data_IF_851607868659
#
_entry.id   IF_851607868659
#
_cell.length_a   1.000
_cell.length_b   1.000
_cell.length_c   1.000
_cell.angle_alpha   90.00
_cell.angle_beta   90.00
_cell.angle_gamma   90.00
#
_symmetry.space_group_name_H-M   'P 1'
#
loop_
_entity.id
_entity.type
_entity.pdbx_description
1 polymer ?
#
# COMPACT_ATOMS: atom_id res chain seq x y z
N UNK A 1 23.08 -21.20 -55.22
CA UNK A 1 22.50 -20.66 -55.04
C UNK A 1 21.78 -21.08 -54.19
N UNK A 2 21.79 -22.37 -54.79
CA UNK A 2 20.92 -23.30 -53.38
C UNK A 2 20.94 -23.87 -52.14
N UNK A 3 22.31 -23.23 -51.47
CA UNK A 3 22.63 -23.64 -50.24
C UNK A 3 22.65 -22.86 -48.99
N UNK A 4 22.23 -21.65 -49.61
CA UNK A 4 21.90 -20.15 -49.05
C UNK A 4 19.91 -20.48 -48.86
N UNK A 5 18.70 -21.19 -49.36
CA UNK A 5 18.03 -21.21 -49.11
C UNK A 5 17.23 -22.37 -47.73
N UNK A 6 17.82 -23.22 -47.95
CA UNK A 6 17.62 -24.54 -47.42
C UNK A 6 18.45 -24.01 -45.74
N UNK A 7 19.07 -23.40 -45.12
CA UNK A 7 19.80 -22.37 -43.64
C UNK A 7 18.58 -21.57 -42.93
N UNK A 8 17.50 -21.09 -44.34
CA UNK A 8 16.83 -19.99 -43.91
C UNK A 8 15.20 -20.90 -43.25
N UNK A 9 14.76 -21.76 -44.01
CA UNK A 9 13.83 -22.46 -43.72
C UNK A 9 13.81 -23.08 -42.65
N UNK A 10 15.05 -23.51 -42.23
CA UNK A 10 15.12 -24.63 -41.09
C UNK A 10 15.48 -23.87 -40.14
N UNK A 11 15.89 -22.43 -39.65
CA UNK A 11 15.64 -21.48 -39.05
C UNK A 11 14.45 -20.67 -38.76
N UNK A 12 13.48 -20.75 -39.51
CA UNK A 12 12.43 -20.41 -39.46
C UNK A 12 10.84 -21.46 -38.62
N UNK A 13 11.70 -22.63 -38.93
CA UNK A 13 11.03 -23.78 -38.52
C UNK A 13 11.46 -24.00 -36.95
N UNK A 14 12.79 -23.69 -36.64
CA UNK A 14 13.07 -23.89 -35.23
C UNK A 14 12.35 -22.84 -34.55
N UNK A 15 12.43 -21.44 -34.69
CA UNK A 15 12.18 -20.24 -34.15
C UNK A 15 10.29 -20.34 -34.07
N UNK A 16 9.63 -21.00 -35.03
CA UNK A 16 8.32 -21.09 -34.68
C UNK A 16 8.24 -22.40 -33.55
N UNK A 17 8.72 -23.57 -33.85
CA UNK A 17 8.89 -24.46 -32.45
C UNK A 17 8.60 -23.92 -31.22
N UNK A 18 9.88 -23.21 -31.13
CA UNK A 18 9.92 -22.43 -29.98
C UNK A 18 9.04 -21.34 -29.24
N UNK A 19 8.69 -20.87 -30.20
CA UNK A 19 7.57 -19.46 -30.16
C UNK A 19 6.17 -20.82 -29.77
N UNK A 20 6.28 -21.84 -30.40
CA UNK A 20 4.67 -22.63 -29.65
C UNK A 20 4.97 -22.93 -28.68
N UNK A 21 6.14 -23.66 -28.41
CA UNK A 21 6.40 -23.86 -27.00
C UNK A 21 6.46 -23.11 -25.78
N UNK A 22 7.14 -22.01 -25.90
CA UNK A 22 6.95 -20.72 -25.17
C UNK A 22 5.57 -20.42 -24.92
N UNK A 23 4.54 -20.44 -25.79
CA UNK A 23 3.16 -20.01 -25.48
C UNK A 23 2.36 -21.17 -24.77
N UNK A 24 2.63 -22.57 -25.46
CA UNK A 24 2.27 -23.09 -24.48
C UNK A 24 2.79 -23.67 -22.75
N UNK A 25 3.99 -23.41 -22.52
CA UNK A 25 4.52 -22.91 -21.26
C UNK A 25 3.80 -21.56 -20.47
N UNK A 26 3.58 -20.28 -21.21
CA UNK A 26 2.83 -19.55 -20.55
C UNK A 26 1.10 -19.94 -20.27
N UNK A 27 0.51 -20.69 -21.19
CA UNK A 27 -0.99 -21.26 -21.04
C UNK A 27 -0.80 -21.97 -19.58
N UNK A 28 0.74 -22.83 -19.56
CA UNK A 28 0.48 -24.37 -18.49
C UNK A 28 0.78 -23.75 -17.59
N UNK A 29 1.99 -23.11 -17.26
CA UNK A 29 2.98 -22.44 -15.95
C UNK A 29 2.69 -21.01 -15.61
N UNK A 30 2.34 -20.37 -16.57
CA UNK A 30 2.11 -18.55 -16.21
C UNK A 30 1.66 -18.25 -16.05
N UNK A 31 0.09 -18.71 -16.77
CA UNK A 31 -1.26 -18.15 -17.16
C UNK A 31 -1.53 -17.46 -15.92
N UNK A 32 -1.69 -18.11 -14.69
CA UNK A 32 -2.00 -16.99 -13.45
C UNK A 32 -1.14 -15.36 -13.29
N UNK A 33 0.05 -15.78 -13.55
CA UNK A 33 0.76 -14.55 -13.10
C UNK A 33 0.41 -13.45 -14.02
N UNK A 34 0.64 -13.97 -15.69
CA UNK A 34 0.23 -13.08 -16.89
C UNK A 34 -1.06 -12.56 -16.31
N UNK A 35 -1.99 -13.39 -16.43
CA UNK A 35 -3.59 -12.50 -16.37
C UNK A 35 -3.66 -11.76 -14.74
N UNK A 36 -3.06 -12.14 -13.72
CA UNK A 36 -3.51 -11.28 -12.76
C UNK A 36 -2.72 -10.04 -12.40
N UNK A 37 -1.00 -9.98 -13.60
CA UNK A 37 -0.08 -9.13 -13.81
C UNK A 37 -0.99 -8.01 -14.81
N UNK A 38 -1.83 -8.14 -15.66
CA UNK A 38 -2.37 -7.69 -16.73
C UNK A 38 -3.49 -7.13 -16.35
N UNK A 39 -4.55 -8.00 -15.30
CA UNK A 39 -5.42 -6.94 -14.32
C UNK A 39 -5.01 -6.04 -13.69
N UNK A 40 -3.72 -6.09 -12.87
CA UNK A 40 -3.51 -5.30 -12.06
C UNK A 40 -3.30 -3.97 -12.85
N UNK A 41 -2.52 -4.18 -14.10
CA UNK A 41 -2.03 -3.01 -14.59
C UNK A 41 -3.19 -2.63 -15.16
N UNK A 42 -4.10 -3.23 -15.83
CA UNK A 42 -5.79 -2.42 -16.17
C UNK A 42 -5.86 -1.79 -15.00
N UNK A 43 -6.65 -2.66 -13.80
CA UNK A 43 -7.00 -1.85 -12.87
C UNK A 43 -6.49 -0.62 -12.21
N UNK A 44 -5.02 -0.44 -12.05
CA UNK A 44 -4.36 0.86 -11.47
C UNK A 44 -4.57 2.16 -12.54
N UNK A 45 -4.75 1.51 -13.64
CA UNK A 45 -5.00 2.46 -14.82
C UNK A 45 -6.56 3.43 -14.81
N UNK A 46 -7.15 2.27 -14.98
CA UNK A 46 -8.62 3.09 -15.23
C UNK A 46 -8.98 3.57 -13.32
N UNK A 47 -8.52 3.56 -12.61
CA UNK A 47 -8.89 3.78 -11.25
C UNK A 47 -7.75 4.73 -10.53
N UNK A 48 -6.82 5.08 -11.54
CA UNK A 48 -5.79 6.16 -11.27
C UNK A 48 -5.93 6.52 -9.30
N UNK A 49 -6.36 5.70 -8.63
CA UNK A 49 -6.83 6.33 -7.22
C UNK A 49 -5.42 7.05 -6.25
N UNK A 50 -4.39 6.72 -6.63
CA UNK A 50 -3.47 7.00 -5.80
C UNK A 50 -2.48 8.19 -7.36
N UNK A 51 -2.03 9.26 -6.46
CA UNK A 51 -1.04 9.94 -6.83
C UNK A 51 0.14 9.40 -7.89
N UNK A 52 0.63 9.55 -9.00
CA UNK A 52 2.03 9.09 -9.58
C UNK A 52 2.73 8.52 -8.85
N UNK A 53 3.03 9.48 -7.77
CA UNK A 53 4.44 8.81 -7.06
C UNK A 53 4.55 6.96 -6.66
N UNK A 54 2.80 6.84 -6.12
CA UNK A 54 2.62 5.58 -5.46
C UNK A 54 2.16 4.38 -6.69
N UNK A 55 1.56 5.11 -7.86
CA UNK A 55 0.71 4.07 -9.19
C UNK A 55 2.24 3.93 -9.71
N UNK A 56 2.82 4.56 -9.54
CA UNK A 56 4.06 4.07 -10.29
C UNK A 56 5.22 3.01 -9.89
N UNK A 57 5.29 2.77 -8.89
CA UNK A 57 5.45 1.70 -8.39
C UNK A 57 5.12 0.17 -7.93
N UNK A 58 3.64 0.49 -8.14
CA UNK A 58 2.48 -0.82 -8.77
C UNK A 58 2.84 -1.35 -9.74
N UNK A 59 2.87 -0.36 -11.10
CA UNK A 59 2.91 -0.31 -12.49
C UNK A 59 4.43 -1.08 -12.41
N UNK A 60 5.38 -0.52 -12.08
CA UNK A 60 6.55 -1.06 -12.30
C UNK A 60 6.92 -2.52 -12.16
N UNK A 61 6.32 -2.88 -10.70
CA UNK A 61 6.41 -3.99 -10.22
C UNK A 61 5.18 -5.16 -10.84
N UNK A 62 4.17 -4.46 -11.01
CA UNK A 62 2.91 -5.43 -12.09
C UNK A 62 3.74 -5.81 -13.88
N UNK A 63 4.36 -5.15 -14.28
CA UNK A 63 5.35 -5.15 -15.44
C UNK A 63 6.49 -5.88 -15.23
N UNK A 64 7.47 -5.87 -13.90
CA UNK A 64 8.57 -6.76 -13.66
C UNK A 64 7.66 -7.88 -13.81
N UNK A 65 6.70 -8.83 -12.92
CA UNK A 65 5.92 -9.71 -12.81
C UNK A 65 5.46 -10.65 -13.95
N UNK A 66 5.11 -9.82 -14.95
CA UNK A 66 4.55 -9.84 -16.25
C UNK A 66 6.20 -10.62 -16.70
N UNK A 67 7.24 -9.21 -17.42
CA UNK A 67 8.39 -9.62 -17.89
C UNK A 67 9.13 -10.80 -17.28
N UNK A 68 8.88 -11.46 -16.12
CA UNK A 68 9.54 -12.51 -15.13
C UNK A 68 9.04 -13.60 -15.97
N UNK A 69 7.45 -13.85 -15.69
CA UNK A 69 7.08 -14.91 -16.89
C UNK A 69 7.24 -14.77 -17.98
N UNK A 70 7.22 -14.20 -18.70
CA UNK A 70 8.08 -14.08 -20.32
C UNK A 70 9.22 -14.80 -20.49
N UNK A 71 10.15 -14.20 -19.18
CA UNK A 71 11.71 -14.37 -19.16
C UNK A 71 11.51 -16.28 -18.80
N UNK A 72 11.22 -16.24 -17.85
CA UNK A 72 11.11 -17.72 -17.36
C UNK A 72 10.83 -18.99 -18.66
N UNK A 73 9.10 -18.18 -19.19
CA UNK A 73 8.44 -19.09 -20.08
C UNK A 73 9.45 -19.33 -21.16
N UNK A 74 10.47 -18.50 -21.73
CA UNK A 74 11.23 -17.98 -22.95
C UNK A 74 12.56 -19.14 -22.53
N UNK A 75 13.24 -19.17 -21.47
CA UNK A 75 14.60 -20.15 -20.99
C UNK A 75 13.97 -21.75 -21.04
N UNK A 76 12.28 -21.80 -20.43
CA UNK A 76 12.00 -23.26 -20.17
C UNK A 76 12.06 -23.92 -21.76
N UNK A 77 11.86 -22.83 -22.79
CA UNK A 77 11.17 -22.98 -23.98
C UNK A 77 13.05 -23.39 -24.51
N UNK A 78 13.89 -22.86 -24.64
CA UNK A 78 15.30 -22.61 -24.78
C UNK A 78 16.11 -24.03 -23.72
N UNK A 79 15.73 -24.45 -22.77
CA UNK A 79 16.17 -25.41 -22.58
C UNK A 79 15.61 -26.72 -22.63
N UNK A 80 15.15 -27.13 -23.52
CA UNK A 80 14.67 -28.27 -24.40
C UNK A 80 15.84 -28.34 -25.43
N UNK A 81 16.62 -27.37 -25.96
CA UNK A 81 17.83 -27.65 -26.91
C UNK A 81 18.50 -28.82 -26.51
N UNK A 82 19.20 -28.99 -27.27
CA UNK A 82 20.47 -30.16 -26.90
C UNK A 82 21.48 -29.57 -26.33
N UNK A 83 21.73 -27.85 -26.87
CA UNK A 83 23.21 -27.44 -26.60
C UNK A 83 22.12 -25.74 -26.28
N UNK A 84 23.54 -25.32 -24.83
CA UNK A 84 23.32 -24.18 -24.56
C UNK A 84 23.05 -22.83 -25.33
N UNK A 85 22.21 -22.12 -25.46
CA UNK A 85 22.41 -20.91 -26.31
C UNK A 85 22.43 -19.19 -25.81
N UNK A 86 23.22 -18.36 -25.97
CA UNK A 86 23.61 -17.07 -25.23
C UNK A 86 22.20 -16.70 -25.27
N UNK A 87 20.95 -16.81 -25.60
CA UNK A 87 19.61 -16.48 -25.39
C UNK A 87 19.46 -16.90 -24.24
N UNK A 88 19.44 -18.46 -24.30
CA UNK A 88 19.69 -18.79 -22.51
C UNK A 88 19.82 -18.15 -21.62
N UNK A 89 21.36 -17.81 -21.29
CA UNK A 89 22.15 -17.56 -20.51
C UNK A 89 21.14 -16.04 -20.65
N UNK A 90 21.12 -15.23 -21.47
CA UNK A 90 20.29 -13.68 -21.33
C UNK A 90 19.07 -13.80 -20.48
N UNK A 91 18.04 -15.04 -21.21
CA UNK A 91 16.78 -14.82 -20.56
C UNK A 91 16.93 -15.14 -18.51
N UNK A 92 17.78 -16.28 -18.36
CA UNK A 92 18.57 -16.58 -17.12
C UNK A 92 18.80 -15.34 -16.47
N UNK A 93 19.73 -15.02 -16.88
CA UNK A 93 20.18 -13.59 -16.65
C UNK A 93 19.07 -12.54 -16.29
N UNK A 94 18.14 -12.57 -16.93
CA UNK A 94 17.12 -11.37 -16.27
C UNK A 94 16.25 -11.86 -15.37
N UNK A 95 16.13 -13.25 -15.04
CA UNK A 95 15.11 -13.82 -13.97
C UNK A 95 16.18 -13.96 -12.92
N UNK A 96 17.18 -13.99 -12.88
CA UNK A 96 18.07 -13.72 -11.85
C UNK A 96 17.83 -12.34 -11.18
N UNK A 97 17.66 -11.51 -11.95
CA UNK A 97 17.37 -9.79 -11.55
C UNK A 97 16.11 -9.25 -11.37
N UNK A 98 14.83 -9.80 -12.01
CA UNK A 98 13.30 -9.88 -11.94
C UNK A 98 13.25 -10.09 -10.61
N UNK A 99 13.66 -11.27 -10.38
CA UNK A 99 12.85 -11.92 -9.25
C UNK A 99 13.30 -10.92 -7.91
N UNK A 100 14.38 -10.44 -7.26
CA UNK A 100 14.47 -9.64 -6.19
C UNK A 100 13.94 -7.95 -6.95
N UNK A 101 13.90 -7.92 -7.76
CA UNK A 101 13.03 -6.46 -8.35
C UNK A 101 12.04 -6.42 -7.68
N UNK A 102 11.47 -7.27 -7.80
CA UNK A 102 9.71 -7.41 -7.19
C UNK A 102 9.76 -6.75 -6.10
N UNK A 103 10.02 -7.75 -5.05
CA UNK A 103 10.81 -7.42 -3.70
C UNK A 103 11.36 -5.74 -3.60
N UNK A 104 12.52 -5.35 -4.16
CA UNK A 104 12.89 -4.18 -4.18
C UNK A 104 11.71 -3.02 -4.29
N UNK A 105 10.89 -3.07 -5.57
CA UNK A 105 9.54 -2.32 -5.74
C UNK A 105 8.23 -2.29 -4.64
N UNK A 106 8.45 -3.65 -4.36
CA UNK A 106 7.71 -3.63 -3.07
C UNK A 106 8.28 -2.99 -1.26
N UNK A 107 9.41 -2.89 -1.51
CA UNK A 107 10.04 -2.24 -0.81
C UNK A 107 9.68 -0.40 -0.98
N UNK A 108 10.07 -0.46 -2.33
CA UNK A 108 9.69 1.65 -2.41
C UNK A 108 7.97 1.68 -2.19
N UNK A 109 7.38 0.76 -2.34
CA UNK A 109 6.29 1.39 -2.05
C UNK A 109 5.88 1.51 -0.22
N UNK A 110 6.96 0.60 0.44
CA UNK A 110 6.65 0.63 1.63
C UNK A 110 7.44 2.13 2.38
N UNK A 111 8.65 2.49 2.05
CA UNK A 111 9.17 3.29 2.53
C UNK A 111 8.89 4.65 1.59
N UNK A 112 7.73 5.07 0.83
CA UNK A 112 7.28 5.88 0.20
C UNK A 112 7.51 7.38 0.78
N UNK A 113 7.83 7.73 2.12
CA UNK A 113 7.98 8.88 3.10
C UNK A 113 9.40 9.06 3.51
N UNK A 114 10.42 7.96 3.28
CA UNK A 114 11.31 8.07 3.35
C UNK A 114 12.14 9.31 2.76
N UNK A 115 13.33 9.74 3.55
CA UNK A 115 14.53 10.15 3.06
C UNK A 115 14.83 9.56 1.21
N UNK A 116 15.48 10.48 0.83
CA UNK A 116 16.02 9.99 -0.98
C UNK A 116 17.75 9.26 -0.18
N UNK A 117 17.78 9.62 0.75
CA UNK A 117 19.73 8.78 1.00
C UNK A 117 19.00 7.43 1.27
N UNK A 118 17.96 6.94 2.40
CA UNK A 118 17.88 6.06 2.61
C UNK A 118 16.98 5.43 0.88
N UNK A 119 16.33 5.55 0.65
CA UNK A 119 16.20 4.96 -0.78
C UNK A 119 17.19 4.55 -1.91
N UNK A 120 18.52 5.19 -2.02
CA UNK A 120 19.94 4.66 -2.64
C UNK A 120 20.35 3.65 -2.05
N UNK A 121 20.43 4.08 -0.33
CA UNK A 121 21.15 2.89 -0.04
C UNK A 121 20.56 1.69 0.02
N UNK A 122 19.45 1.30 -0.08
CA UNK A 122 18.63 -0.04 -0.09
C UNK A 122 18.74 -0.42 -1.39
N UNK A 123 18.63 0.48 -3.06
CA UNK A 123 19.42 0.24 -3.94
C UNK A 123 20.69 -0.70 -4.20
N UNK A 124 21.13 -0.25 -3.20
CA UNK A 124 22.69 -0.80 -3.99
C UNK A 124 22.48 -2.47 -3.83
N UNK A 125 22.06 -3.00 -2.84
CA UNK A 125 22.20 -4.55 -3.49
C UNK A 125 21.68 -5.06 -4.93
N UNK A 126 20.69 -4.08 -5.58
CA UNK A 126 20.01 -4.59 -6.45
C UNK A 126 21.04 -4.15 -7.56
N UNK A 127 21.84 -3.08 -7.66
CA UNK A 127 22.46 -2.93 -8.33
C UNK A 127 23.91 -4.06 -8.38
N UNK A 128 24.10 -4.46 -7.37
CA UNK A 128 25.55 -5.82 -7.31
C UNK A 128 24.76 -6.90 -8.12
N UNK A 129 23.24 -6.83 -7.76
CA UNK A 129 22.90 -8.47 -8.56
C UNK A 129 22.82 -8.13 -9.60
N UNK A 130 22.05 -7.11 -10.29
CA UNK A 130 22.42 -6.62 -11.58
C UNK A 130 23.90 -7.32 -12.31
N UNK A 131 24.78 -6.36 -11.85
CA UNK A 131 26.00 -7.04 -12.18
C UNK A 131 26.93 -8.58 -12.59
N UNK A 132 26.40 -9.13 -11.37
CA UNK A 132 26.94 -9.98 -10.62
C UNK A 132 26.22 -11.40 -11.96
N UNK A 133 24.29 -11.18 -11.64
CA UNK A 133 23.56 -12.14 -12.83
C UNK A 133 24.01 -11.63 -14.48
N UNK A 134 24.37 -10.48 -14.85
CA UNK A 134 24.63 -10.41 -16.47
C UNK A 134 26.18 -10.42 -16.50
N UNK A 135 27.24 -10.58 -15.60
CA UNK A 135 28.47 -11.54 -15.78
C UNK A 135 28.00 -12.75 -16.37
N UNK A 136 27.05 -13.68 -16.23
CA UNK A 136 27.27 -14.71 -16.72
C UNK A 136 27.18 -14.73 -18.34
N UNK A 137 26.66 -14.02 -18.87
CA UNK A 137 26.74 -13.52 -20.06
C UNK A 137 28.59 -14.16 -20.17
N UNK A 138 29.58 -13.53 -19.88
CA UNK A 138 31.13 -13.50 -20.28
C UNK A 138 31.46 -14.55 -19.37
N UNK A 139 30.87 -15.26 -17.87
CA UNK A 139 32.20 -15.54 -17.39
C UNK A 139 30.86 -17.14 -16.01
N UNK A 140 31.33 -18.15 -16.10
CA UNK A 140 30.57 -18.75 -15.24
C UNK A 140 30.54 -18.78 -13.59
N UNK A 141 30.63 -17.45 -13.36
CA UNK A 141 30.92 -17.20 -11.67
C UNK A 141 29.46 -16.77 -10.88
N UNK A 142 28.83 -16.49 -12.19
CA UNK A 142 27.29 -16.31 -11.41
C UNK A 142 26.39 -18.08 -11.71
N UNK A 143 26.36 -18.37 -12.71
CA UNK A 143 26.07 -19.48 -13.16
C UNK A 143 26.25 -19.75 -15.03
N UNK A 144 26.08 -20.95 -15.27
CA UNK A 144 26.40 -21.80 -16.60
C UNK A 144 25.63 -22.73 -16.90
N UNK A 145 25.72 -22.98 -17.96
CA UNK A 145 25.17 -24.52 -18.92
C UNK A 145 26.29 -25.49 -19.41
N UNK A 146 25.94 -26.61 -19.02
CA UNK A 146 27.08 -27.79 -19.94
C UNK A 146 26.82 -27.66 -21.30
N UNK A 147 28.03 -28.37 -21.56
CA UNK A 147 27.42 -29.03 -23.54
C UNK A 147 26.02 -29.30 -23.73
N UNK A 148 25.63 -30.26 -22.02
CA UNK A 148 24.42 -30.83 -22.71
C UNK A 148 23.16 -30.05 -21.89
N UNK A 149 23.24 -28.69 -21.81
CA UNK A 149 22.46 -27.73 -21.61
C UNK A 149 21.88 -27.95 -20.40
N UNK A 150 22.30 -28.28 -19.36
CA UNK A 150 22.27 -28.71 -18.19
C UNK A 150 23.02 -27.61 -17.10
N UNK A 151 21.53 -26.75 -16.63
CA UNK A 151 22.05 -25.72 -15.55
C UNK A 151 23.05 -26.39 -14.24
N UNK A 152 23.75 -25.30 -14.02
CA UNK A 152 24.63 -25.11 -12.78
C UNK A 152 25.42 -23.59 -12.19
N UNK A 153 24.92 -23.73 -11.21
CA UNK A 153 25.44 -22.68 -10.01
C UNK A 153 26.50 -22.42 -9.70
N UNK A 154 27.33 -21.28 -10.27
CA UNK A 154 28.44 -20.68 -9.82
C UNK A 154 28.78 -20.49 -8.38
N UNK A 155 29.85 -19.81 -8.15
CA UNK A 155 30.13 -19.34 -6.87
C UNK A 155 29.53 -18.32 -6.39
N UNK A 156 29.04 -17.19 -7.44
CA UNK A 156 28.07 -15.89 -6.85
C UNK A 156 26.15 -16.41 -7.22
N UNK A 157 26.03 -17.58 -7.78
CA UNK A 157 25.17 -17.89 -8.37
C UNK A 157 23.75 -17.21 -7.21
N UNK A 158 24.18 -17.78 -5.56
CA UNK A 158 23.34 -17.66 -4.87
C UNK A 158 22.73 -15.99 -4.20
N UNK A 159 23.51 -14.96 -5.05
CA UNK A 159 23.50 -13.58 -4.66
C UNK A 159 21.72 -13.07 -4.99
N UNK A 160 20.71 -13.19 -6.27
CA UNK A 160 19.55 -13.18 -6.13
C UNK A 160 18.56 -13.58 -5.14
N UNK A 161 19.46 -14.85 -3.94
CA UNK A 161 18.65 -15.45 -2.75
C UNK A 161 18.86 -14.35 -1.55
N UNK A 162 19.83 -14.14 -1.88
CA UNK A 162 20.65 -13.42 -0.81
C UNK A 162 20.15 -11.95 -0.62
N UNK A 163 19.48 -11.49 -2.01
CA UNK A 163 19.19 -10.26 -2.14
C UNK A 163 18.05 -9.84 -2.44
N UNK A 164 17.12 -11.39 -2.59
CA UNK A 164 15.82 -11.54 -2.15
C UNK A 164 14.94 -11.72 -0.66
N UNK A 165 16.37 -12.12 0.20
CA UNK A 165 16.15 -12.54 1.54
C UNK A 165 16.00 -10.91 2.25
N UNK A 166 17.37 -10.25 1.85
CA UNK A 166 17.47 -8.40 2.44
C UNK A 166 16.32 -7.91 2.42
N UNK A 167 15.88 -8.03 1.09
CA UNK A 167 14.41 -7.37 1.37
C UNK A 167 12.91 -7.84 2.06
N UNK A 168 13.34 -9.05 2.01
CA UNK A 168 12.29 -9.43 2.84
C UNK A 168 12.03 -9.54 4.00
N UNK A 169 13.13 -9.53 4.63
CA UNK A 169 13.69 -8.82 5.80
C UNK A 169 13.25 -7.58 6.15
N UNK A 170 13.83 -6.93 5.41
CA UNK A 170 13.56 -5.37 5.46
C UNK A 170 11.74 -4.85 5.26
N UNK A 171 11.20 -5.37 4.82
CA UNK A 171 9.70 -5.37 4.45
C UNK A 171 9.16 -6.11 5.99
N UNK A 172 9.98 -6.95 6.60
CA UNK A 172 9.25 -7.48 7.98
C UNK A 172 9.58 -6.30 8.75
N UNK A 173 10.98 -6.08 8.93
CA UNK A 173 11.56 -4.79 9.97
C UNK A 173 10.68 -3.15 9.32
N UNK A 174 10.40 -3.13 8.45
CA UNK A 174 9.82 -1.68 8.39
C UNK A 174 8.32 -2.12 8.98
N UNK A 175 7.70 -3.07 9.03
CA UNK A 175 6.49 -3.20 9.86
C UNK A 175 6.43 -3.10 10.65
N UNK A 176 7.79 -3.30 12.07
CA UNK A 176 7.51 -2.88 13.30
C UNK A 176 7.98 -1.24 13.00
N UNK A 177 7.80 -0.72 12.26
CA UNK A 177 8.20 1.19 12.41
C UNK A 177 6.86 1.24 11.87
N UNK A 178 6.13 1.00 11.33
CA UNK A 178 4.81 1.43 10.99
C UNK A 178 3.95 1.38 11.82
N UNK A 179 4.03 -0.04 12.75
CA UNK A 179 3.73 -0.55 14.25
C UNK A 179 3.40 1.42 15.11
N UNK A 180 4.56 1.49 15.07
CA UNK A 180 4.61 2.61 15.82
C UNK A 180 3.46 3.61 15.24
N UNK A 181 3.40 3.71 14.00
CA UNK A 181 3.09 5.00 13.39
C UNK A 181 1.28 4.79 13.26
N UNK A 182 0.71 3.85 13.66
CA UNK A 182 -0.78 3.28 13.79
C UNK A 182 -1.15 2.64 12.38
N UNK A 183 0.12 2.34 11.60
CA UNK A 183 -0.21 1.57 10.61
C UNK A 183 0.06 0.60 10.22
N UNK A 184 -0.36 -0.33 11.28
CA UNK A 184 0.16 -1.60 11.59
C UNK A 184 -0.62 -3.14 10.42
N UNK A 185 -1.97 -2.56 10.15
CA UNK A 185 -2.62 -2.77 9.09
C UNK A 185 -1.83 -3.27 7.84
N UNK A 186 -0.90 -2.40 7.08
CA UNK A 186 -0.35 -2.27 6.26
C UNK A 186 1.33 -2.89 6.24
N UNK A 187 1.88 -3.17 7.32
CA UNK A 187 2.53 -4.07 8.22
C UNK A 187 2.26 -5.64 7.93
N UNK A 188 1.13 -5.85 8.20
CA UNK A 188 0.92 -7.14 7.87
C UNK A 188 0.56 -7.77 6.52
N UNK A 189 0.56 -6.90 5.74
CA UNK A 189 0.69 -7.37 3.95
C UNK A 189 1.76 -7.82 3.24
N UNK A 190 3.60 -6.17 4.24
CA UNK A 190 3.97 -6.30 3.96
C UNK A 190 4.78 -7.92 4.71
N UNK A 191 4.49 -8.68 5.74
CA UNK A 191 4.78 -9.77 5.68
C UNK A 191 4.53 -10.65 5.45
N UNK A 192 3.34 -10.64 4.85
CA UNK A 192 2.37 -11.98 3.70
C UNK A 192 2.88 -12.08 2.56
N UNK A 193 3.26 -10.61 1.89
CA UNK A 193 3.96 -10.89 0.87
C UNK A 193 5.38 -11.40 1.29
N UNK A 194 6.11 -10.91 1.92
CA UNK A 194 7.88 -11.80 1.70
C UNK A 194 7.53 -12.84 2.32
N UNK A 195 6.25 -13.65 2.87
CA UNK A 195 6.43 -15.23 3.79
C UNK A 195 5.76 -15.76 2.68
N UNK A 196 5.06 -15.55 1.61
CA UNK A 196 4.37 -16.09 0.29
C UNK A 196 5.54 -16.02 -1.02
N UNK A 197 6.28 -15.05 -1.08
CA UNK A 197 7.09 -15.08 -1.86
C UNK A 197 8.44 -15.95 -1.49
N UNK A 198 8.78 -15.48 -0.48
CA UNK A 198 9.78 -16.82 -0.11
C UNK A 198 9.35 -18.22 0.29
N UNK A 199 8.20 -18.59 0.29
CA UNK A 199 7.57 -19.63 0.18
C UNK A 199 7.43 -20.49 -1.29
N UNK A 200 6.97 -19.44 -2.02
CA UNK A 200 7.44 -19.68 -3.92
C UNK A 200 8.79 -19.91 -4.21
N UNK A 201 9.62 -19.25 -3.76
CA UNK A 201 10.83 -19.43 -4.20
C UNK A 201 11.39 -20.70 -4.19
N UNK A 202 11.03 -21.07 -2.41
CA UNK A 202 11.37 -22.45 -2.13
C UNK A 202 10.88 -23.71 -2.76
N UNK A 203 9.63 -23.75 -3.01
CA UNK A 203 8.40 -24.27 -3.62
C UNK A 203 9.18 -24.86 -5.26
N UNK A 204 9.60 -23.79 -6.20
CA UNK A 204 10.38 -23.33 -7.09
C UNK A 204 11.71 -24.11 -7.06
N UNK A 205 12.63 -23.68 -6.25
CA UNK A 205 14.06 -24.17 -6.08
C UNK A 205 14.02 -25.34 -5.98
N UNK A 206 13.17 -26.24 -4.50
CA UNK A 206 13.21 -27.35 -3.81
C UNK A 206 12.84 -28.52 -4.93
N UNK A 207 11.36 -28.20 -5.79
CA UNK A 207 10.46 -29.16 -6.39
C UNK A 207 10.34 -28.69 -7.70
N UNK A 208 11.05 -27.65 -8.21
CA UNK A 208 11.18 -27.41 -10.01
C UNK A 208 9.75 -27.14 -10.47
N UNK A 209 9.13 -26.28 -9.31
CA UNK A 209 7.38 -26.19 -9.81
C UNK A 209 7.58 -24.79 -10.53
N UNK A 210 7.79 -24.85 -11.93
CA UNK A 210 7.35 -23.56 -12.63
C UNK A 210 6.43 -22.84 -12.56
N UNK A 211 6.64 -21.36 -12.64
CA UNK A 211 5.61 -20.78 -12.34
C UNK A 211 4.45 -19.89 -11.36
N UNK A 212 5.70 -20.96 -9.72
CA UNK A 212 4.73 -20.76 -9.16
C UNK A 212 4.82 -18.93 -8.79
N UNK A 213 6.05 -18.95 -8.38
CA UNK A 213 6.85 -17.88 -8.14
C UNK A 213 6.56 -16.31 -8.96
N UNK A 214 6.03 -16.40 -10.00
CA UNK A 214 5.78 -15.08 -10.73
C UNK A 214 4.17 -15.06 -10.28
N UNK A 215 3.43 -16.17 -10.20
CA UNK A 215 1.89 -16.58 -9.98
C UNK A 215 1.48 -15.83 -8.84
N UNK A 216 2.51 -15.92 -7.47
CA UNK A 216 2.28 -15.79 -5.99
C UNK A 216 2.42 -13.94 -6.10
N UNK A 217 3.63 -13.20 -6.53
CA UNK A 217 3.87 -12.22 -6.64
C UNK A 217 2.75 -11.33 -7.23
N UNK A 218 2.68 -11.89 -8.76
CA UNK A 218 1.76 -11.36 -9.12
C UNK A 218 -0.11 -11.13 -8.26
N UNK A 219 -0.39 -12.40 -7.91
CA UNK A 219 -1.62 -12.33 -6.90
C UNK A 219 -1.42 -11.59 -5.44
N UNK A 220 -0.07 -11.56 -4.82
CA UNK A 220 0.27 -11.03 -3.23
C UNK A 220 0.03 -9.13 -4.51
N UNK A 221 0.67 -8.58 -4.88
CA UNK A 221 0.75 -7.54 -5.82
C UNK A 221 -0.53 -7.18 -5.83
N UNK A 222 -1.48 -7.79 -6.17
CA UNK A 222 -2.80 -7.82 -6.75
C UNK A 222 -3.25 -7.51 -5.18
N UNK A 223 -3.92 -7.77 -4.40
CA UNK A 223 -4.15 -7.97 -2.59
C UNK A 223 -3.54 -6.88 -1.87
N UNK A 224 -2.42 -6.43 -2.46
CA UNK A 224 -1.90 -5.45 -1.86
C UNK A 224 -2.60 -3.90 -2.57
N UNK A 225 -2.43 -4.02 -3.70
CA UNK A 225 -3.25 -2.35 -4.16
C UNK A 225 -4.19 -2.49 -4.18
N UNK A 226 -5.48 -3.51 -4.58
CA UNK A 226 -6.26 -3.78 -3.33
C UNK A 226 -6.87 -3.30 -1.98
N UNK A 227 -5.94 -3.54 -0.91
CA UNK A 227 -6.13 -3.11 0.11
C UNK A 227 -5.86 -1.54 0.31
N UNK A 228 -4.35 -1.58 -0.43
CA UNK A 228 -4.23 0.02 -0.26
C UNK A 228 -4.83 0.81 -0.68
N UNK A 229 -5.83 0.56 -2.11
CA UNK A 229 -6.81 1.48 -2.59
C UNK A 229 -8.27 1.64 -1.41
N UNK A 230 -8.62 0.08 -0.56
CA UNK A 230 -9.46 0.70 0.24
C UNK A 230 -9.20 1.45 1.35
N UNK A 231 -8.13 0.87 2.27
CA UNK A 231 -7.28 2.03 3.31
C UNK A 231 -7.13 3.46 3.22
N UNK A 232 -6.94 3.84 1.70
CA UNK A 232 -6.72 4.95 1.27
C UNK A 232 -7.86 5.69 1.03
N UNK A 233 -8.86 5.21 0.64
CA UNK A 233 -10.35 5.60 0.45
C UNK A 233 -10.84 5.77 1.78
N UNK A 234 -10.44 5.43 2.59
CA UNK A 234 -11.32 5.55 4.60
C UNK A 234 -10.60 6.72 4.73
N UNK A 235 -9.30 7.73 4.60
CA UNK A 235 -9.06 8.63 4.80
C UNK A 235 -9.04 9.87 4.03
N UNK A 236 -9.15 10.84 4.57
CA UNK A 236 -9.30 12.72 4.49
C UNK A 236 -7.68 12.69 3.79
N UNK A 237 -7.96 13.09 2.71
CA UNK A 237 -6.27 13.79 2.07
C UNK A 237 -5.82 14.53 2.67
N UNK A 238 -6.38 15.58 3.10
CA UNK A 238 -5.93 17.04 3.83
C UNK A 238 -5.32 16.74 5.30
N UNK A 239 -5.87 15.62 6.08
CA UNK A 239 -5.64 15.43 7.77
C UNK A 239 -5.17 14.82 7.79
N UNK A 240 -5.22 12.92 6.94
CA UNK A 240 -5.22 12.05 7.22
C UNK A 240 -6.19 10.97 7.96
N UNK A 241 -6.70 11.52 8.44
CA UNK A 241 -8.04 11.08 9.51
C UNK A 241 -8.91 10.47 8.93
N UNK A 242 -9.55 9.60 9.54
CA UNK A 242 -10.35 8.61 8.78
C UNK A 242 -11.50 9.57 8.16
N UNK A 243 -12.68 8.65 7.33
CA UNK A 243 -13.19 9.40 6.68
C UNK A 243 -15.00 9.09 7.47
N UNK A 244 -15.82 9.94 6.68
CA UNK A 244 -17.81 10.01 7.46
C UNK A 244 -17.95 8.86 7.50
N UNK A 245 -17.87 7.72 6.09
CA UNK A 245 -18.00 6.84 6.04
C UNK A 245 -17.44 5.96 6.88
N UNK A 246 -16.40 5.56 7.42
CA UNK A 246 -15.99 4.86 7.60
C UNK A 246 -16.09 5.03 9.82
N UNK A 247 -16.36 6.01 9.93
CA UNK A 247 -17.52 6.47 11.30
C UNK A 247 -18.45 5.45 11.32
N UNK A 248 -19.08 5.27 10.59
CA UNK A 248 -20.71 4.36 10.24
C UNK A 248 -20.16 3.13 10.30
N UNK A 249 -19.31 2.95 9.56
CA UNK A 249 -19.08 1.05 9.69
C UNK A 249 -18.04 0.89 10.43
N UNK A 250 -17.58 1.48 11.29
CA UNK A 250 -17.05 1.23 12.85
C UNK A 250 -17.27 0.86 13.97
N UNK A 251 -18.64 2.25 13.71
CA UNK A 251 -19.62 2.38 14.73
C UNK A 251 -20.75 0.95 15.12
N UNK A 252 -21.03 1.03 13.48
CA UNK A 252 -21.89 -0.65 13.26
C UNK A 252 -21.14 -2.18 13.59
N UNK A 253 -19.83 -1.96 13.09
CA UNK A 253 -18.55 -3.56 13.44
C UNK A 253 -18.64 -3.34 14.88
N UNK A 254 -18.22 -1.99 15.85
CA UNK A 254 -18.04 -2.25 17.43
C UNK A 254 -19.61 -2.68 18.09
N UNK A 255 -20.49 -2.20 17.18
CA UNK A 255 -21.93 -2.07 18.28
C UNK A 255 -21.59 -1.68 19.61
N UNK A 256 -21.93 -2.22 20.62
CA UNK A 256 -22.09 -2.05 22.07
C UNK A 256 -20.31 -1.83 22.75
N UNK A 257 -20.06 -2.08 22.03
CA UNK A 257 -18.56 -1.76 22.27
C UNK A 257 -18.09 0.10 22.32
N UNK A 258 -18.54 0.20 21.75
CA UNK A 258 -19.13 2.00 21.29
C UNK A 258 -19.86 3.03 22.59
N UNK A 259 -19.15 3.14 23.90
CA UNK A 259 -19.70 3.70 24.50
C UNK A 259 -19.60 5.26 24.70
N UNK A 260 -18.99 5.95 23.65
CA UNK A 260 -19.64 7.44 23.46
C UNK A 260 -18.88 7.93 22.03
N UNK A 261 -19.34 9.36 21.77
CA UNK A 261 -19.49 10.06 20.86
C UNK A 261 -19.06 11.48 21.09
N UNK A 262 -17.86 11.66 20.89
CA UNK A 262 -17.56 13.13 20.63
C UNK A 262 -17.58 14.09 19.45
N UNK A 263 -18.33 14.98 19.34
CA UNK A 263 -18.40 15.91 18.17
C UNK A 263 -17.12 17.28 18.30
N UNK A 264 -16.60 17.67 17.38
CA UNK A 264 -15.46 18.67 17.47
C UNK A 264 -15.49 19.78 16.17
N UNK A 265 -15.54 20.77 16.40
CA UNK A 265 -15.91 21.92 15.38
C UNK A 265 -14.79 23.00 15.34
N UNK A 266 -13.90 23.30 14.18
CA UNK A 266 -13.06 24.34 14.03
C UNK A 266 -13.65 25.67 13.86
N UNK A 267 -13.29 26.23 15.08
CA UNK A 267 -14.04 27.48 15.01
C UNK A 267 -13.78 28.83 14.37
N UNK A 268 -14.53 29.38 12.92
CA UNK A 268 -14.45 30.51 12.29
C UNK A 268 -13.32 29.86 11.03
N UNK A 269 -13.63 28.68 10.78
CA UNK A 269 -13.08 28.65 9.56
C UNK A 269 -13.21 29.10 8.36
N UNK A 270 -14.90 29.73 8.18
CA UNK A 270 -15.26 30.41 7.26
C UNK A 270 -14.60 32.23 6.77
N UNK A 271 -14.14 32.53 8.04
CA UNK A 271 -14.11 34.05 8.38
C UNK A 271 -12.05 33.80 8.16
N UNK A 272 -11.46 32.76 8.35
CA UNK A 272 -10.19 32.69 8.00
C UNK A 272 -9.93 32.52 6.50
N UNK A 273 -10.95 31.78 5.56
CA UNK A 273 -10.99 31.35 4.54
C UNK A 273 -11.18 32.53 3.68
N UNK A 274 -11.81 33.45 4.65
CA UNK A 274 -12.54 34.54 3.23
C UNK A 274 -11.56 35.75 4.18
N UNK A 275 -10.67 35.83 4.76
CA UNK A 275 -9.43 37.07 4.64
C UNK A 275 -7.59 36.41 4.63
N UNK A 276 -7.73 35.33 4.78
CA UNK A 276 -6.37 34.81 4.64
C UNK A 276 -6.22 33.73 3.57
N UNK A 277 -7.43 32.98 2.78
CA UNK A 277 -7.53 32.32 1.64
C UNK A 277 -7.17 30.83 2.10
N UNK A 278 -7.64 29.55 0.88
CA UNK A 278 -8.55 28.67 1.64
C UNK A 278 -7.12 27.96 2.22
N UNK A 279 -5.71 28.28 1.71
CA UNK A 279 -4.60 27.83 2.41
C UNK A 279 -4.11 27.46 3.59
N UNK A 280 -4.45 29.03 4.44
CA UNK A 280 -4.71 29.28 5.60
C UNK A 280 -5.64 28.25 6.27
N UNK A 281 -6.76 28.08 5.54
CA UNK A 281 -8.40 27.39 6.56
C UNK A 281 -8.12 25.64 6.08
N UNK A 282 -6.69 25.23 5.11
CA UNK A 282 -6.00 23.89 5.25
C UNK A 282 -4.85 23.58 6.55
N UNK A 283 -4.33 24.65 6.92
CA UNK A 283 -3.85 24.83 7.76
C UNK A 283 -3.84 24.74 9.01
N UNK A 284 -5.32 25.49 9.16
CA UNK A 284 -6.14 25.58 10.65
C UNK A 284 -6.76 23.58 10.77
N UNK A 285 -7.44 23.49 9.87
CA UNK A 285 -7.99 22.05 9.58
C UNK A 285 -6.70 20.95 10.04
N UNK A 286 -5.49 20.97 9.39
CA UNK A 286 -4.31 20.17 9.51
C UNK A 286 -4.16 20.11 11.03
N UNK A 287 -3.60 21.72 11.49
CA UNK A 287 -3.75 21.88 12.57
C UNK A 287 -4.74 21.29 13.58
N UNK A 288 -5.68 21.65 13.69
CA UNK A 288 -6.69 20.85 14.71
C UNK A 288 -6.37 19.44 14.81
N UNK A 289 -6.62 18.47 13.48
CA UNK A 289 -6.19 17.24 13.32
C UNK A 289 -4.89 16.48 13.82
N UNK A 290 -3.59 17.37 13.90
CA UNK A 290 -2.31 16.90 14.69
C UNK A 290 -2.76 17.05 16.03
N UNK A 291 -3.12 18.24 16.10
CA UNK A 291 -3.41 18.34 17.90
C UNK A 291 -4.20 17.19 18.64
N UNK A 292 -5.29 16.44 18.01
CA UNK A 292 -6.21 15.48 18.02
C UNK A 292 -5.09 14.70 18.36
N UNK A 293 -4.68 14.36 17.10
CA UNK A 293 -4.05 12.80 17.16
C UNK A 293 -2.79 12.71 18.01
N UNK A 294 -2.40 13.70 18.31
CA UNK A 294 -1.06 13.78 19.48
C UNK A 294 -1.73 13.33 20.79
N UNK A 295 -2.85 13.50 21.35
CA UNK A 295 -3.14 13.06 22.39
C UNK A 295 -4.17 11.80 22.26
N UNK A 296 -4.80 11.19 21.02
CA UNK A 296 -5.52 10.30 21.38
C UNK A 296 -5.21 8.91 22.13
N UNK A 297 -5.85 8.16 22.65
CA UNK A 297 -5.86 7.27 22.65
C UNK A 297 -6.07 5.92 22.30
N UNK A 298 -5.39 4.75 22.61
CA UNK A 298 -5.81 3.61 21.93
C UNK A 298 -7.29 3.12 21.54
N UNK A 299 -7.91 3.97 22.53
CA UNK A 299 -9.54 3.28 22.53
C UNK A 299 -10.18 4.09 21.85
N UNK A 300 -9.88 5.34 21.13
CA UNK A 300 -10.58 6.66 20.43
C UNK A 300 -9.75 6.21 19.01
N UNK A 301 -11.16 6.96 18.11
CA UNK A 301 -10.76 6.97 17.09
C UNK A 301 -11.27 8.11 16.34
N UNK A 302 -10.69 8.67 15.33
CA UNK A 302 -11.06 10.33 14.76
C UNK A 302 -11.16 10.41 13.39
N UNK A 303 -12.47 11.34 13.19
CA UNK A 303 -12.72 10.76 11.86
C UNK A 303 -13.25 12.02 11.19
N UNK A 304 -12.98 13.11 9.95
CA UNK A 304 -13.14 14.07 9.05
C UNK A 304 -15.03 13.62 8.86
N UNK A 305 -15.49 14.65 9.19
CA UNK A 305 -17.08 14.16 8.45
C UNK A 305 -18.05 15.31 8.08
N UNK A 306 -16.90 16.67 7.66
CA UNK A 306 -17.46 17.52 7.24
C UNK A 306 -16.17 18.13 6.72
N UNK A 307 -16.56 19.53 6.46
CA UNK A 307 -15.28 20.84 6.07
C UNK A 307 -14.45 20.90 7.25
N UNK A 308 -14.93 21.56 8.51
CA UNK A 308 -14.59 21.55 9.38
C UNK A 308 -14.88 21.12 10.63
N UNK A 309 -15.72 19.99 10.53
CA UNK A 309 -16.41 19.07 11.84
C UNK A 309 -15.81 17.31 11.54
N UNK A 310 -15.29 17.34 12.82
CA UNK A 310 -14.89 15.90 12.92
C UNK A 310 -15.98 15.61 14.39
N UNK A 311 -15.73 13.49 14.25
CA UNK A 311 -16.10 12.86 14.77
C UNK A 311 -14.81 12.35 15.75
N UNK A 312 -15.32 11.63 17.01
CA UNK A 312 -14.41 10.59 17.90
C UNK A 312 -14.99 9.65 18.22
N UNK A 313 -14.95 8.41 17.32
CA UNK A 313 -16.15 6.72 18.48
C UNK A 313 -15.34 6.90 19.48
N UNK A 314 -15.73 6.86 21.05
CA UNK A 314 -14.59 6.44 21.95
C UNK A 314 -14.95 4.82 22.62
N UNK A 315 -14.13 3.90 22.48
CA UNK A 315 -14.54 2.21 22.24
C UNK A 315 -13.91 2.18 23.92
N UNK A 316 -15.13 0.84 24.83
CA UNK A 316 -14.62 0.66 26.23
C UNK A 316 -13.97 2.13 26.89
N UNK A 317 -14.14 3.55 27.06
CA UNK A 317 -14.19 4.47 27.38
C UNK A 317 -15.42 4.60 28.48
N UNK A 318 -14.81 5.14 29.83
CA UNK A 318 -15.59 5.77 30.72
C UNK A 318 -16.10 7.36 30.31
N UNK A 319 -16.66 7.69 30.71
CA UNK A 319 -16.61 9.53 30.72
C UNK A 319 -15.94 9.87 31.85
N UNK A 320 -15.08 9.39 32.45
CA UNK A 320 -13.84 10.45 32.90
C UNK A 320 -13.22 9.82 31.97
N UNK A 321 -12.29 9.17 31.50
CA UNK A 321 -11.74 8.77 30.27
C UNK A 321 -11.79 9.40 29.10
N UNK A 322 -12.95 10.11 28.60
CA UNK A 322 -13.16 10.74 27.51
C UNK A 322 -13.61 12.37 27.76
N UNK A 323 -14.16 13.05 29.01
CA UNK A 323 -13.41 13.91 29.43
C UNK A 323 -12.15 14.58 29.55
N UNK A 324 -11.07 13.80 30.32
CA UNK A 324 -10.05 14.08 30.32
C UNK A 324 -8.96 14.06 29.01
N UNK A 325 -9.82 12.99 27.80
CA UNK A 325 -9.58 13.14 26.47
C UNK A 325 -9.39 14.43 26.18
N UNK A 326 -10.67 15.16 26.04
CA UNK A 326 -11.00 16.29 25.44
C UNK A 326 -10.60 17.95 26.26
N UNK A 327 -10.04 16.91 27.94
CA UNK A 327 -8.93 18.56 28.64
C UNK A 327 -8.16 18.23 27.66
N UNK A 328 -7.31 17.33 27.76
CA UNK A 328 -5.99 17.63 26.54
C UNK A 328 -5.88 18.20 25.06
N UNK A 329 -6.96 17.40 24.66
CA UNK A 329 -7.55 18.24 23.48
C UNK A 329 -7.05 19.76 23.64
N UNK A 330 -8.31 20.06 24.75
CA UNK A 330 -8.58 21.61 24.51
C UNK A 330 -7.36 22.26 25.01
N UNK A 331 -6.67 21.47 25.77
CA UNK A 331 -4.86 21.84 26.41
C UNK A 331 -4.31 21.85 24.94
N UNK A 332 -3.62 21.08 24.22
CA UNK A 332 -3.00 21.28 22.87
C UNK A 332 -3.69 22.25 22.01
N UNK A 333 -4.52 22.33 21.90
CA UNK A 333 -5.03 23.50 20.70
C UNK A 333 -4.95 24.73 21.12
N UNK A 334 -5.28 25.03 22.63
CA UNK A 334 -4.69 26.47 23.06
C UNK A 334 -3.51 26.98 22.92
N UNK A 335 -2.16 26.08 22.75
CA UNK A 335 -0.89 26.35 22.08
C UNK A 335 -1.14 26.82 20.92
N UNK A 336 -1.86 26.73 20.10
CA UNK A 336 -1.97 27.21 18.41
C UNK A 336 -2.88 28.57 18.45
N UNK A 337 -2.78 29.13 17.29
CA UNK A 337 -3.66 30.20 16.92
C UNK A 337 -4.99 30.05 16.73
N UNK A 338 -5.58 28.55 16.67
CA UNK A 338 -6.97 28.26 16.40
C UNK A 338 -7.53 27.97 17.81
N UNK A 339 -8.79 28.08 17.50
CA UNK A 339 -9.89 27.45 18.52
C UNK A 339 -10.71 26.51 17.86
N UNK A 340 -11.94 25.39 18.90
CA UNK A 340 -12.64 24.67 18.53
C UNK A 340 -13.31 24.31 19.13
N UNK A 341 -15.18 24.12 18.99
CA UNK A 341 -16.05 23.54 20.22
C UNK A 341 -15.72 22.18 20.36
N UNK A 342 -16.01 21.72 21.58
CA UNK A 342 -16.37 20.67 21.65
C UNK A 342 -17.52 19.68 22.24
N UNK A 343 -18.39 18.86 22.21
CA UNK A 343 -19.01 18.57 22.82
C UNK A 343 -18.99 16.79 22.58
N UNK A 344 -19.58 16.04 23.85
CA UNK A 344 -19.84 14.45 23.84
C UNK A 344 -20.90 13.87 24.60
N UNK A 345 -21.34 13.11 24.58
CA UNK A 345 -22.43 11.97 24.45
C UNK A 345 -22.09 10.54 24.83
N UNK A 346 -22.43 10.51 26.24
CA UNK A 346 -22.42 8.53 26.21
C UNK A 346 -23.35 7.82 26.20
N UNK A 347 -23.63 6.27 25.31
CA UNK A 347 -24.65 5.55 25.04
C UNK A 347 -24.99 5.63 26.26
N UNK A 348 -26.37 4.88 26.04
CA UNK A 348 -27.36 4.61 27.20
C UNK A 348 -27.82 2.96 26.54
N UNK A 349 -28.30 2.18 27.45
CA UNK A 349 -28.76 1.00 26.98
C UNK A 349 -29.96 1.15 25.83
N UNK A 350 -30.88 2.04 25.24
CA UNK A 350 -31.41 2.10 24.44
C UNK A 350 -31.73 2.94 23.37
N UNK A 351 -30.48 3.69 23.28
CA UNK A 351 -30.26 4.74 21.80
C UNK A 351 -29.51 4.42 20.73
N UNK A 352 -29.87 4.84 20.15
CA UNK A 352 -29.69 4.61 18.67
C UNK A 352 -28.23 5.50 18.38
N UNK A 353 -27.18 5.15 17.10
CA UNK A 353 -26.05 5.93 17.08
C UNK A 353 -26.40 7.39 16.62
N UNK A 354 -27.23 7.58 16.08
CA UNK A 354 -27.90 8.76 15.38
C UNK A 354 -28.37 9.72 16.88
N UNK A 355 -29.11 8.87 17.96
CA UNK A 355 -29.44 9.99 18.78
C UNK A 355 -28.40 10.22 19.29
N UNK A 356 -27.39 9.41 19.77
CA UNK A 356 -26.07 9.52 20.37
C UNK A 356 -25.32 10.94 19.87
N UNK A 357 -24.96 10.93 18.86
CA UNK A 357 -24.33 11.96 17.70
C UNK A 357 -25.25 13.04 17.77
N UNK A 358 -26.68 12.95 17.56
CA UNK A 358 -27.21 14.10 17.82
C UNK A 358 -26.89 15.12 19.35
N UNK A 359 -27.07 14.19 20.18
CA UNK A 359 -26.62 14.53 21.62
C UNK A 359 -25.15 15.19 21.43
N UNK A 360 -24.26 14.67 20.94
CA UNK A 360 -22.86 14.90 21.05
C UNK A 360 -22.91 16.13 20.30
N UNK A 361 -23.16 16.35 19.09
CA UNK A 361 -23.53 17.78 18.32
C UNK A 361 -24.03 19.32 19.08
N UNK A 362 -25.40 18.51 19.84
CA UNK A 362 -25.83 19.59 21.05
C UNK A 362 -24.75 20.30 21.69
N UNK A 363 -24.23 19.10 22.27
CA UNK A 363 -23.14 19.44 23.78
C UNK A 363 -22.23 20.37 22.91
N UNK A 364 -21.80 20.07 21.82
CA UNK A 364 -20.78 20.85 20.72
C UNK A 364 -21.08 22.37 20.91
N UNK A 365 -22.45 22.58 20.47
CA UNK A 365 -23.06 23.34 19.89
C UNK A 365 -23.14 24.51 21.47
N UNK A 366 -23.46 23.92 22.08
CA UNK A 366 -24.01 25.03 23.01
C UNK A 366 -22.03 25.48 24.00
N UNK A 367 -21.22 24.55 23.56
CA UNK A 367 -19.77 24.93 23.94
C UNK A 367 -19.40 26.39 22.71
N UNK A 368 -19.64 25.90 21.87
CA UNK A 368 -19.29 27.10 20.48
C UNK A 368 -19.94 28.49 20.78
N UNK A 369 -21.29 28.10 21.59
CA UNK A 369 -22.08 29.72 22.29
C UNK A 369 -21.54 30.38 23.26
N UNK A 370 -21.00 29.43 24.10
CA UNK A 370 -20.19 29.94 25.46
C UNK A 370 -19.04 30.13 25.13
N UNK A 371 -17.90 30.04 23.93
CA UNK A 371 -16.96 30.28 23.51
C UNK A 371 -17.08 31.75 22.49
N UNK A 372 -18.05 31.61 21.91
CA UNK A 372 -18.15 32.82 20.79
C UNK A 372 -19.29 33.65 21.32
N UNK A 373 -20.04 33.71 22.32
CA UNK A 373 -20.96 34.79 22.89
C UNK A 373 -22.58 34.54 21.79
N UNK A 374 -23.56 35.59 22.96
CA UNK A 374 -24.88 35.24 22.28
C UNK A 374 -24.98 35.27 20.91
N UNK A 375 -24.42 36.31 20.23
CA UNK A 375 -24.42 36.67 18.99
C UNK A 375 -25.02 35.50 18.10
N UNK A 376 -24.02 34.46 18.30
CA UNK A 376 -24.79 32.62 17.62
C UNK A 376 -26.07 32.41 17.98
N UNK A 377 -26.39 32.22 18.99
CA UNK A 377 -27.16 31.93 19.52
C UNK A 377 -28.85 31.96 19.10
N UNK A 378 -29.09 32.85 18.07
CA UNK A 378 -29.90 33.53 17.23
C UNK A 378 -30.03 32.57 15.80
N UNK A 379 -28.71 32.68 15.19
CA UNK A 379 -28.47 31.79 14.05
C UNK A 379 -28.93 29.97 14.11
N UNK A 380 -28.95 29.57 15.33
CA UNK A 380 -29.42 27.83 15.49
C UNK A 380 -31.05 27.82 15.89
N UNK A 381 -31.63 28.40 16.46
CA UNK A 381 -33.08 28.36 16.85
C UNK A 381 -33.93 28.40 15.67
N UNK A 382 -33.19 29.25 14.68
CA UNK A 382 -34.08 29.59 13.24
C UNK A 382 -33.43 28.06 12.32
N UNK A 383 -32.82 27.41 12.17
CA UNK A 383 -32.21 26.37 11.87
C UNK A 383 -32.79 25.00 12.49
N UNK A 384 -32.94 24.90 13.36
CA UNK A 384 -33.75 23.96 14.17
C UNK A 384 -35.55 23.54 13.86
N UNK A 385 -35.48 24.81 13.71
CA UNK A 385 -37.32 25.26 13.42
C UNK A 385 -37.42 25.36 11.80
N UNK A 386 -36.16 24.75 10.64
CA UNK A 386 -36.75 24.89 9.45
C UNK A 386 -36.22 23.65 9.24
N UNK A 387 -36.11 22.57 9.64
CA UNK A 387 -35.51 21.10 9.32
C UNK A 387 -37.08 20.38 10.20
N UNK A 388 -38.08 19.77 9.20
CA UNK A 388 -39.16 19.09 9.89
C UNK A 388 -38.94 17.52 10.11
#
# INVERSE_FOLDING_TARGET
>A
MQSHFFVSADIADVWKGMVNYMILSIIQYYYIGVMASLFLLFFIVEKNSFGWEINRWFILAAFCTLLLSFTDAAETSLATKPYPTTARIFFSSCGYVLRPTVAYLTVQIVIRHTSRTLKWLISIPMVINFLISFSALFSDKAFGYTPENRFYRGPLGVTPFIVGVFYGIFLVASTFWFVRSSQWEEGIFAILIALISGMGTVLESRYKLQGILPSSLAVCLGFYYLFFHTYQNDRDVLTGVLLRRKFYQDAKKWGSSVTGVVSIDLNGLKQLNDHYGHDEGDKAIRTLAACVKGVLPRKAYFYRTGGDEFMMLCRKMTEKEIAETIHRIRHKIKETEYSCAIGYAMFDLDQGLEDVCHKADKNMYENKIQIKGEKYRHKYINLLEETP
#
